data_IF_633612586842
#
_entry.id   IF_633612586842
#
_cell.length_a   1.000
_cell.length_b   1.000
_cell.length_c   1.000
_cell.angle_alpha   90.00
_cell.angle_beta   90.00
_cell.angle_gamma   90.00
#
_symmetry.space_group_name_H-M   'P 1'
#
loop_
_entity.id
_entity.type
_entity.pdbx_description
1 polymer ?
#
# COMPACT_ATOMS: atom_id res chain seq x y z
N UNK A 1 9.66 -6.71 -12.29
CA UNK A 1 8.55 -7.20 -10.72
C UNK A 1 9.87 -7.82 -9.64
N UNK A 2 10.23 -7.46 -8.09
CA UNK A 2 10.81 -8.04 -7.49
C UNK A 2 10.70 -9.55 -7.50
N UNK A 3 12.07 -10.57 -7.21
CA UNK A 3 11.93 -11.61 -7.63
C UNK A 3 11.26 -12.07 -6.15
N UNK A 4 10.94 -11.59 -5.05
CA UNK A 4 10.46 -11.54 -3.41
C UNK A 4 9.08 -11.97 -3.72
N UNK A 5 8.24 -11.70 -4.86
CA UNK A 5 7.39 -11.85 -4.89
C UNK A 5 6.61 -12.95 -5.85
N UNK A 6 8.00 -13.62 -6.61
CA UNK A 6 7.85 -14.87 -7.44
C UNK A 6 7.87 -15.85 -6.43
N UNK A 7 9.34 -15.76 -5.12
CA UNK A 7 9.59 -16.35 -4.29
C UNK A 7 8.10 -16.85 -3.63
N UNK A 8 7.68 -15.39 -3.06
CA UNK A 8 6.49 -15.91 -2.61
C UNK A 8 5.08 -16.95 -3.30
N UNK A 9 5.15 -16.65 -4.52
CA UNK A 9 4.42 -17.40 -5.35
C UNK A 9 4.67 -19.22 -5.48
N UNK A 10 5.76 -19.27 -5.67
CA UNK A 10 6.73 -20.43 -5.14
C UNK A 10 6.37 -21.34 -4.20
N UNK A 11 6.67 -20.26 -3.04
CA UNK A 11 6.24 -21.00 -1.55
C UNK A 11 4.77 -21.41 -1.83
N UNK A 12 3.73 -20.62 -1.81
CA UNK A 12 2.52 -20.65 -1.94
C UNK A 12 2.32 -22.31 -3.16
N UNK A 13 2.76 -22.24 -3.76
CA UNK A 13 2.78 -23.71 -4.81
C UNK A 13 3.09 -24.75 -4.10
N UNK A 14 4.49 -24.72 -3.27
CA UNK A 14 5.00 -25.93 -2.36
C UNK A 14 4.30 -25.90 -1.16
N UNK A 15 3.79 -24.93 -0.39
CA UNK A 15 2.95 -25.13 -0.13
C UNK A 15 1.37 -26.19 0.25
N UNK A 16 1.13 -25.43 -0.63
CA UNK A 16 -0.33 -25.88 -0.89
C UNK A 16 -0.80 -26.77 -1.76
N UNK A 17 0.27 -27.13 -2.71
CA UNK A 17 0.01 -28.43 -3.68
C UNK A 17 1.33 -29.50 -4.28
N UNK A 18 2.21 -29.09 -3.29
CA UNK A 18 3.96 -29.86 -2.86
C UNK A 18 4.47 -29.41 -3.81
N UNK A 19 6.22 -29.76 -3.52
CA UNK A 19 7.25 -28.98 -4.16
C UNK A 19 7.23 -29.65 -5.66
N UNK A 20 6.48 -30.78 -6.02
CA UNK A 20 6.70 -31.39 -7.42
C UNK A 20 6.03 -30.60 -8.65
N UNK A 21 4.77 -30.13 -8.00
CA UNK A 21 4.38 -29.23 -8.72
C UNK A 21 4.72 -27.67 -9.46
N UNK A 22 5.54 -27.06 -8.71
CA UNK A 22 6.73 -26.33 -9.11
C UNK A 22 7.16 -26.32 -10.35
N UNK A 23 7.88 -27.21 -11.08
CA UNK A 23 8.63 -27.54 -11.98
C UNK A 23 7.60 -27.50 -12.86
N UNK A 24 6.47 -28.30 -12.81
CA UNK A 24 5.44 -28.55 -13.82
C UNK A 24 4.82 -27.42 -14.39
N UNK A 25 4.28 -26.29 -13.28
CA UNK A 25 3.94 -25.00 -13.73
C UNK A 25 4.86 -23.76 -14.30
N UNK A 26 6.22 -23.94 -13.77
CA UNK A 26 7.19 -22.75 -14.37
C UNK A 26 7.43 -23.73 -15.72
N UNK A 27 7.49 -24.79 -16.26
CA UNK A 27 7.57 -26.05 -17.19
C UNK A 27 6.43 -25.47 -18.63
N UNK A 28 5.19 -25.46 -17.96
CA UNK A 28 3.78 -25.02 -18.51
C UNK A 28 4.03 -23.62 -18.78
N UNK A 29 4.18 -22.65 -17.94
CA UNK A 29 4.30 -21.19 -18.24
C UNK A 29 5.06 -20.67 -18.90
N UNK A 30 5.91 -22.08 -19.54
CA UNK A 30 7.21 -21.38 -20.83
C UNK A 30 8.62 -20.79 -20.15
N UNK A 31 8.83 -21.02 -18.97
CA UNK A 31 9.61 -20.69 -17.96
C UNK A 31 10.85 -21.59 -18.31
N UNK A 32 12.04 -21.33 -18.20
CA UNK A 32 13.18 -22.06 -17.93
C UNK A 32 13.74 -21.90 -16.38
N UNK A 33 13.38 -20.81 -15.74
CA UNK A 33 14.15 -20.68 -14.51
C UNK A 33 13.61 -21.00 -13.16
N UNK A 34 14.46 -21.96 -12.08
CA UNK A 34 13.22 -22.20 -11.25
C UNK A 34 13.58 -21.92 -9.82
N UNK A 35 14.61 -20.87 -10.05
CA UNK A 35 15.70 -20.36 -8.58
C UNK A 35 15.33 -19.18 -9.03
N UNK A 36 14.46 -18.22 -8.05
CA UNK A 36 14.30 -16.79 -8.30
C UNK A 36 15.58 -15.81 -7.10
N UNK A 37 16.13 -14.87 -7.21
CA UNK A 37 16.81 -14.22 -6.24
C UNK A 37 15.88 -12.99 -6.00
N UNK A 38 15.66 -13.15 -4.45
CA UNK A 38 14.66 -11.91 -4.06
C UNK A 38 14.63 -10.38 -4.60
N UNK A 39 15.70 -10.02 -4.40
CA UNK A 39 16.57 -8.50 -5.09
C UNK A 39 16.99 -8.27 -6.55
N UNK A 40 16.33 -9.53 -7.21
CA UNK A 40 16.37 -9.50 -8.44
C UNK A 40 15.15 -8.66 -8.88
N UNK A 41 15.07 -7.74 -10.18
CA UNK A 41 13.77 -8.18 -11.15
C UNK A 41 13.77 -8.74 -12.11
N UNK A 42 12.81 -8.81 -12.56
CA UNK A 42 12.65 -10.12 -13.33
C UNK A 42 11.15 -9.06 -14.22
N UNK A 43 10.50 -9.99 -15.41
CA UNK A 43 9.70 -9.09 -16.45
C UNK A 43 8.72 -9.76 -15.22
N UNK A 44 7.45 -8.16 -15.91
CA UNK A 44 6.06 -8.43 -14.66
C UNK A 44 4.90 -9.84 -15.14
N UNK A 45 5.25 -10.27 -16.56
CA UNK A 45 4.43 -11.18 -16.65
C UNK A 45 4.84 -12.19 -16.43
N UNK A 46 5.25 -12.55 -15.56
CA UNK A 46 6.35 -13.70 -14.65
C UNK A 46 5.00 -14.11 -13.76
N UNK A 47 4.69 -13.49 -12.90
CA UNK A 47 3.56 -14.45 -12.06
C UNK A 47 2.14 -14.43 -12.69
N UNK A 48 1.99 -13.98 -13.55
CA UNK A 48 0.42 -14.00 -14.27
C UNK A 48 0.59 -15.18 -15.31
N UNK A 49 1.82 -15.65 -15.88
CA UNK A 49 1.72 -17.06 -16.49
C UNK A 49 2.01 -18.13 -15.58
N UNK A 50 2.65 -17.74 -14.18
CA UNK A 50 2.38 -18.85 -13.34
C UNK A 50 1.23 -19.22 -12.85
N UNK A 51 0.27 -17.86 -12.60
CA UNK A 51 -1.07 -18.13 -12.09
C UNK A 51 -1.94 -18.93 -13.03
N UNK A 52 -1.45 -18.45 -14.38
CA UNK A 52 -2.18 -19.47 -15.54
C UNK A 52 -1.89 -20.96 -15.53
N UNK A 53 -0.86 -21.11 -15.78
CA UNK A 53 -0.29 -22.77 -15.69
C UNK A 53 -0.90 -23.56 -14.37
N UNK A 54 -0.66 -22.36 -13.12
CA UNK A 54 -0.77 -23.23 -12.16
C UNK A 54 -3.01 -23.24 -12.36
N UNK A 55 -3.36 -22.90 -13.05
CA UNK A 55 -5.08 -22.82 -12.63
C UNK A 55 -5.09 -23.73 -13.70
N UNK A 56 -4.29 -24.22 -14.79
CA UNK A 56 -4.44 -24.87 -16.11
C UNK A 56 -3.80 -26.93 -15.05
N UNK A 57 -3.67 -26.59 -14.20
CA UNK A 57 -3.10 -27.52 -13.71
C UNK A 57 -3.55 -28.23 -12.32
N UNK A 58 -4.10 -27.14 -11.55
CA UNK A 58 -5.65 -27.24 -10.70
C UNK A 58 -6.95 -27.45 -10.88
N UNK A 59 -7.11 -26.87 -12.01
CA UNK A 59 -8.65 -26.48 -12.49
C UNK A 59 -9.77 -25.37 -11.56
N UNK A 60 -8.97 -25.19 -10.56
CA UNK A 60 -9.01 -23.60 -10.38
C UNK A 60 -9.18 -21.89 -11.07
N UNK A 61 -9.86 -21.41 -10.78
CA UNK A 61 -9.45 -19.89 -11.65
C UNK A 61 -8.75 -18.95 -10.86
N UNK A 62 -7.88 -18.25 -11.63
CA UNK A 62 -6.75 -17.65 -11.41
C UNK A 62 -7.56 -16.71 -10.19
N UNK A 63 -8.46 -16.44 -9.95
CA UNK A 63 -8.88 -15.29 -9.40
C UNK A 63 -9.01 -15.86 -7.69
N UNK A 64 -9.55 -17.54 -7.88
CA UNK A 64 -9.26 -17.65 -6.50
C UNK A 64 -7.75 -18.16 -5.72
N UNK A 65 -6.59 -18.31 -6.66
CA UNK A 65 -5.27 -18.90 -6.64
C UNK A 65 -4.92 -17.48 -6.38
N UNK A 66 -5.18 -16.14 -7.20
CA UNK A 66 -4.64 -15.20 -6.77
C UNK A 66 -4.90 -14.69 -5.05
N UNK A 67 -6.50 -15.21 -4.70
CA UNK A 67 -6.50 -15.26 -3.42
C UNK A 67 -5.86 -15.72 -2.31
N UNK A 68 -5.87 -17.10 -2.26
CA UNK A 68 -4.96 -17.95 -1.83
C UNK A 68 -3.49 -17.62 -1.55
N UNK A 69 -3.00 -17.34 -2.52
CA UNK A 69 -1.80 -16.90 -2.62
C UNK A 69 -1.77 -15.51 -1.80
N UNK A 70 -2.72 -14.44 -1.73
CA UNK A 70 -2.72 -13.58 -0.91
C UNK A 70 -3.03 -13.76 0.79
N UNK A 71 -3.32 -15.47 0.79
CA UNK A 71 -3.82 -15.62 2.25
C UNK A 71 -2.29 -16.30 2.46
N UNK A 72 -1.56 -16.95 1.92
CA UNK A 72 -0.51 -17.67 2.32
C UNK A 72 0.55 -16.13 2.58
N UNK A 73 0.14 -14.85 2.31
CA UNK A 73 1.39 -13.79 2.31
C UNK A 73 2.04 -13.74 3.52
N UNK A 74 1.42 -13.50 4.53
CA UNK A 74 2.03 -13.05 6.60
C UNK A 74 3.33 -14.33 6.50
N UNK A 75 2.43 -15.71 6.10
CA UNK A 75 2.98 -16.67 6.51
C UNK A 75 4.22 -16.66 5.86
N UNK A 76 4.59 -16.65 4.09
CA UNK A 76 5.79 -16.42 3.87
C UNK A 76 6.39 -15.38 4.60
N UNK A 77 5.92 -14.07 4.53
CA UNK A 77 6.50 -12.67 4.71
C UNK A 77 7.29 -13.12 5.93
N UNK A 78 6.85 -13.81 7.43
CA UNK A 78 7.19 -13.80 8.34
C UNK A 78 8.55 -14.92 8.56
N UNK A 79 8.06 -16.39 7.44
CA UNK A 79 9.26 -16.73 7.62
C UNK A 79 10.43 -16.15 7.02
N UNK A 80 10.26 -15.22 5.46
CA UNK A 80 11.09 -14.39 5.40
C UNK A 80 11.84 -13.38 6.26
N UNK A 81 11.28 -13.30 7.27
CA UNK A 81 12.15 -12.38 8.50
C UNK A 81 11.16 -10.67 8.09
N UNK A 82 10.17 -10.45 7.32
CA UNK A 82 9.95 -9.03 7.55
C UNK A 82 8.75 -9.49 8.33
N UNK A 83 8.39 -10.34 9.53
CA UNK A 83 7.67 -9.80 10.58
C UNK A 83 7.30 -8.92 11.63
N UNK A 84 8.71 -8.60 11.87
CA UNK A 84 9.29 -7.17 12.57
C UNK A 84 8.92 -6.06 11.86
N UNK A 85 9.02 -6.08 10.05
CA UNK A 85 8.70 -4.82 9.76
C UNK A 85 7.10 -4.71 9.50
N UNK A 86 5.85 -5.62 9.78
CA UNK A 86 4.72 -5.99 9.53
C UNK A 86 4.52 -4.92 10.38
N UNK A 87 5.01 -6.11 11.66
CA UNK A 87 4.01 -5.47 13.11
C UNK A 87 4.24 -4.24 13.84
N UNK A 88 5.67 -3.56 13.20
CA UNK A 88 5.75 -2.06 13.79
C UNK A 88 4.74 -1.19 13.18
N UNK A 89 4.53 -1.21 11.60
CA UNK A 89 3.53 -0.84 11.13
C UNK A 89 2.28 0.03 12.17
N UNK A 90 1.87 -0.59 12.85
CA UNK A 90 0.49 -0.24 13.58
C UNK A 90 0.12 -0.68 15.03
N UNK A 91 -0.87 -0.24 16.09
CA UNK A 91 -1.29 -1.11 17.02
C UNK A 91 -2.50 -1.58 16.75
N UNK A 92 -3.28 -0.79 15.73
CA UNK A 92 -4.33 -1.18 15.41
C UNK A 92 -4.15 -1.56 13.70
N UNK A 93 -5.65 -2.18 13.43
CA UNK A 93 -5.85 -3.05 12.06
C UNK A 93 -5.63 -1.77 10.80
N UNK A 94 -6.43 -0.37 11.73
CA UNK A 94 -7.23 0.91 10.75
C UNK A 94 -5.55 1.71 11.26
N UNK A 95 -4.21 1.70 11.81
CA UNK A 95 -3.09 2.23 12.03
C UNK A 95 -2.22 1.52 10.43
N UNK A 96 -2.49 -0.22 10.86
CA UNK A 96 -1.72 -0.70 9.19
C UNK A 96 -2.33 -0.31 7.83
N UNK A 97 -3.17 -0.20 7.91
CA UNK A 97 -3.97 0.29 6.63
C UNK A 97 -3.04 1.76 6.14
N UNK A 98 -3.26 2.67 7.00
CA UNK A 98 -2.78 3.98 7.05
C UNK A 98 -1.29 3.75 6.79
N UNK A 99 -0.57 3.16 7.25
CA UNK A 99 1.05 3.17 6.99
C UNK A 99 1.34 2.46 5.92
N UNK A 100 0.81 1.47 5.46
CA UNK A 100 1.02 0.60 4.13
C UNK A 100 2.12 1.27 3.14
N UNK A 101 1.71 2.92 2.36
CA UNK A 101 2.61 3.31 1.65
C UNK A 101 3.87 3.95 2.52
N UNK A 102 4.24 3.84 3.58
CA UNK A 102 5.02 4.14 4.51
C UNK A 102 6.01 2.58 4.42
N UNK A 103 5.04 1.85 4.80
CA UNK A 103 6.20 0.45 4.73
C UNK A 103 6.97 0.18 3.44
N UNK A 104 6.01 0.26 2.13
CA UNK A 104 6.77 0.47 0.96
C UNK A 104 7.86 1.08 0.79
N UNK A 105 7.57 2.75 1.42
CA UNK A 105 8.63 3.80 1.13
C UNK A 105 10.23 2.57 1.86
N UNK A 106 9.66 2.30 3.08
CA UNK A 106 11.02 1.46 4.05
C UNK A 106 11.52 0.22 3.19
N UNK A 107 10.72 -0.22 2.23
CA UNK A 107 11.18 -1.01 1.32
C UNK A 107 12.13 -0.77 0.33
N UNK A 108 11.85 0.41 -0.49
CA UNK A 108 13.22 0.97 -1.04
C UNK A 108 14.62 1.05 -0.73
N UNK A 109 14.75 0.92 1.12
CA UNK A 109 16.13 0.87 0.94
C UNK A 109 16.69 -0.39 0.67
N UNK A 110 15.68 -1.74 0.84
CA UNK A 110 16.19 -2.71 0.12
C UNK A 110 15.55 -3.32 -1.17
N UNK A 111 14.78 -2.15 -1.90
CA UNK A 111 14.36 -2.58 -3.20
C UNK A 111 14.16 -1.47 -3.91
N UNK A 112 15.10 -0.73 -4.44
CA UNK A 112 15.67 0.85 -4.79
C UNK A 112 14.23 0.91 -6.11
N UNK A 113 14.10 -0.14 -6.77
CA UNK A 113 13.22 0.41 -8.23
C UNK A 113 12.04 -0.26 -7.90
N UNK A 114 11.52 -0.70 -6.64
CA UNK A 114 9.98 -1.13 -6.43
C UNK A 114 9.08 -0.02 -6.42
N UNK A 115 8.06 -0.85 -7.55
CA UNK A 115 7.29 0.14 -8.21
C UNK A 115 6.18 -0.23 -7.16
N UNK A 116 5.55 -0.02 -5.80
CA UNK A 116 4.70 -0.43 -4.79
C UNK A 116 3.28 0.15 -5.20
N UNK A 117 1.92 -0.25 -5.10
CA UNK A 117 0.99 -0.02 -4.98
C UNK A 117 0.80 1.29 -4.30
N UNK A 118 -0.54 2.09 -3.87
CA UNK A 118 -0.92 2.95 -3.10
C UNK A 118 -2.21 2.34 -2.45
N UNK A 119 -2.28 3.01 -0.93
CA UNK A 119 -3.45 2.34 -0.13
C UNK A 119 -3.98 3.74 0.15
N UNK A 120 -5.35 4.40 0.67
CA UNK A 120 -6.08 5.16 0.77
C UNK A 120 -7.13 4.77 1.35
N UNK A 121 -7.23 5.33 2.93
CA UNK A 121 -8.35 4.81 3.58
C UNK A 121 -9.70 6.01 3.52
N UNK A 122 -11.01 5.61 2.24
CA UNK A 122 -11.92 7.13 2.01
C UNK A 122 -12.73 7.17 3.47
N UNK A 123 -12.82 5.98 4.04
CA UNK A 123 -14.50 6.44 4.99
C UNK A 123 -13.54 5.38 6.37
N UNK A 124 -14.00 5.52 7.37
CA UNK A 124 -13.49 4.67 8.65
C UNK A 124 -15.05 4.93 9.73
N UNK A 125 -15.53 3.74 10.14
CA UNK A 125 -16.75 4.12 10.76
C UNK A 125 -16.46 2.60 11.94
N UNK A 126 -17.18 2.57 12.70
CA UNK A 126 -17.00 1.37 13.92
C UNK A 126 -17.24 0.17 13.45
N UNK A 127 -17.56 0.25 12.45
CA UNK A 127 -18.20 -1.50 11.75
C UNK A 127 -17.55 -1.65 10.23
N UNK A 128 -17.60 -0.50 9.64
CA UNK A 128 -17.14 -0.47 8.02
C UNK A 128 -15.73 0.46 8.33
N UNK A 129 -14.72 -0.36 7.05
CA UNK A 129 -13.56 0.93 6.01
C UNK A 129 -13.74 0.57 4.77
N UNK A 130 -13.70 1.76 4.02
CA UNK A 130 -13.63 1.78 2.69
C UNK A 130 -12.13 2.40 2.27
N UNK A 131 -11.56 1.30 1.72
CA UNK A 131 -10.21 1.63 1.02
C UNK A 131 -9.67 1.16 -0.35
N UNK A 132 -9.47 2.14 -0.96
CA UNK A 132 -8.99 2.18 -2.18
C UNK A 132 -7.32 1.77 -2.35
N UNK A 133 -7.69 0.69 -3.25
CA UNK A 133 -6.06 0.05 -3.60
C UNK A 133 -6.03 0.46 -5.25
N UNK A 134 -4.97 0.93 -5.02
CA UNK A 134 -4.48 1.92 -6.59
C UNK A 134 -2.98 1.43 -7.19
N UNK A 135 -3.00 0.56 -8.17
CA UNK A 135 -1.64 0.20 -8.65
C UNK A 135 -1.71 0.61 -10.30
N UNK A 136 -0.61 0.53 -10.87
CA UNK A 136 -0.57 0.28 -12.32
C UNK A 136 0.22 -0.90 -12.93
N UNK A 137 -0.32 -2.20 -11.68
CA UNK A 137 -0.39 -3.62 -12.61
C UNK A 137 -1.91 -3.88 -12.06
N UNK A 138 -2.50 -4.66 -12.99
CA UNK A 138 -3.97 -5.18 -12.99
C UNK A 138 -4.03 -6.51 -12.56
N UNK A 139 -4.98 -7.15 -12.19
CA UNK A 139 -5.63 -8.47 -11.59
C UNK A 139 -5.19 -8.32 -10.65
N UNK A 140 -4.25 -8.14 -9.60
CA UNK A 140 -3.99 -8.59 -8.02
C UNK A 140 -4.91 -7.84 -7.13
N UNK A 141 -6.56 -7.32 -7.63
CA UNK A 141 -7.40 -7.25 -6.60
C UNK A 141 -7.63 -8.19 -5.54
N UNK A 142 -7.40 -9.58 -6.05
CA UNK A 142 -7.79 -10.66 -5.38
C UNK A 142 -6.84 -11.34 -4.11
N UNK A 143 -5.42 -11.05 -5.23
CA UNK A 143 -4.24 -11.03 -3.84
C UNK A 143 -4.25 -10.30 -2.88
N UNK A 144 -4.26 -9.10 -3.10
CA UNK A 144 -4.68 -7.72 -2.05
C UNK A 144 -5.63 -8.26 -1.03
N UNK A 145 -6.69 -8.93 -2.03
CA UNK A 145 -8.07 -9.35 -0.58
C UNK A 145 -7.45 -10.34 -0.01
N UNK A 146 -6.94 -11.21 -0.16
CA UNK A 146 -6.57 -12.34 0.87
C UNK A 146 -5.25 -11.72 1.71
N UNK A 147 -4.24 -11.06 1.16
CA UNK A 147 -2.99 -10.27 2.30
C UNK A 147 -4.46 -9.54 3.37
N UNK A 148 -5.19 -8.86 3.15
CA UNK A 148 -5.69 -8.14 4.06
C UNK A 148 -6.64 -8.99 5.11
N UNK A 149 -7.11 -9.96 4.96
CA UNK A 149 -7.64 -10.98 5.32
C UNK A 149 -6.40 -11.93 5.98
N UNK A 150 -5.26 -11.72 5.73
CA UNK A 150 -4.75 -12.63 6.39
C UNK A 150 -3.99 -11.70 7.45
N UNK A 151 -3.46 -10.61 6.93
CA UNK A 151 -2.98 -9.67 7.76
C UNK A 151 -3.55 -9.29 9.58
N UNK A 152 -5.17 -9.10 9.07
CA UNK A 152 -6.10 -8.83 9.92
C UNK A 152 -6.14 -10.02 11.07
N UNK A 153 -5.89 -11.07 10.17
CA UNK A 153 -6.17 -12.34 11.64
C UNK A 153 -4.73 -12.53 11.99
N UNK A 154 -3.85 -12.36 11.37
CA UNK A 154 -2.41 -12.99 11.95
C UNK A 154 -1.87 -12.21 13.16
N UNK A 155 -1.94 -10.61 12.74
CA UNK A 155 -1.41 -9.65 14.07
C UNK A 155 -2.47 -9.03 14.65
N UNK A 156 -3.60 -9.03 14.32
CA UNK A 156 -5.01 -8.57 14.92
C UNK A 156 -5.90 -9.25 15.99
N UNK A 157 -5.74 -10.95 15.69
CA UNK A 157 -6.76 -11.58 15.95
C UNK A 157 -8.16 -11.18 15.43
N UNK A 158 -8.00 -10.25 14.14
CA UNK A 158 -9.67 -9.79 14.04
C UNK A 158 -9.80 -10.27 12.56
N UNK A 159 -10.95 -11.41 12.51
CA UNK A 159 -11.94 -11.34 11.45
C UNK A 159 -12.82 -10.81 10.37
N UNK A 160 -11.78 -10.52 9.04
CA UNK A 160 -12.53 -9.22 8.29
C UNK A 160 -13.26 -10.06 6.75
N UNK A 161 -14.12 -9.46 6.46
CA UNK A 161 -14.72 -9.95 5.53
C UNK A 161 -14.31 -8.40 4.44
N UNK A 162 -13.70 -8.87 3.42
CA UNK A 162 -12.99 -7.53 2.15
C UNK A 162 -14.15 -8.12 1.19
N UNK A 163 -14.99 -7.02 1.13
CA UNK A 163 -15.68 -7.30 0.07
C UNK A 163 -15.42 -5.68 -1.10
N UNK A 164 -15.29 -6.30 -2.44
CA UNK A 164 -15.05 -5.66 -3.48
C UNK A 164 -16.36 -4.88 -4.27
N UNK A 165 -15.95 -3.36 -4.09
CA UNK A 165 -17.52 -2.14 -4.61
C UNK A 165 -17.37 -2.16 -5.59
N UNK A 166 -15.91 -1.71 -6.06
CA UNK A 166 -15.88 -1.15 -7.76
C UNK A 166 -14.32 -1.14 -8.13
N UNK A 167 -14.31 -0.92 -9.31
CA UNK A 167 -13.00 -0.83 -10.00
C UNK A 167 -13.53 0.05 -10.85
N UNK A 168 -11.99 1.15 -11.16
CA UNK A 168 -12.09 2.45 -11.92
C UNK A 168 -10.58 2.21 -12.29
N UNK A 169 -10.27 3.37 -13.31
CA UNK A 169 -9.23 3.48 -14.19
C UNK A 169 -9.01 5.13 -14.58
N UNK A 170 -7.57 5.65 -13.56
CA UNK A 170 -7.32 6.41 -13.65
C UNK A 170 -6.09 7.25 -14.71
N UNK A 171 -5.86 7.42 -15.91
CA UNK A 171 -4.92 7.27 -16.64
C UNK A 171 -4.66 5.96 -17.23
N UNK A 172 -3.15 5.73 -16.15
CA UNK A 172 -2.35 4.53 -16.55
C UNK A 172 -2.70 3.82 -15.05
N UNK A 173 -3.39 3.84 -14.30
CA UNK A 173 -3.40 3.60 -12.86
C UNK A 173 -4.65 2.98 -12.72
N UNK A 174 -5.17 1.87 -12.08
CA UNK A 174 -6.12 0.69 -11.89
C UNK A 174 -6.06 1.02 -9.89
N UNK A 175 -7.24 1.70 -9.87
CA UNK A 175 -7.78 1.77 -8.31
C UNK A 175 -8.98 0.51 -8.66
N UNK A 176 -9.12 0.10 -7.15
CA UNK A 176 -10.30 -0.78 -6.72
C UNK A 176 -10.67 -0.23 -5.22
N UNK A 177 -11.99 -0.29 -5.13
CA UNK A 177 -12.45 0.02 -3.70
C UNK A 177 -12.69 -1.15 -3.18
N UNK A 178 -12.68 -1.36 -1.76
CA UNK A 178 -12.99 -2.54 -0.78
C UNK A 178 -13.53 -2.06 0.78
N UNK A 179 -14.42 -2.61 0.73
CA UNK A 179 -15.10 -2.46 1.86
C UNK A 179 -14.65 -3.56 2.93
N UNK A 180 -14.64 -2.99 3.53
CA UNK A 180 -13.94 -3.98 4.94
C UNK A 180 -14.90 -3.89 6.54
N UNK A 181 -15.43 -5.17 6.89
CA UNK A 181 -16.39 -5.13 7.60
C UNK A 181 -16.00 -6.47 8.87
N UNK A 182 -15.87 -6.50 9.73
CA UNK A 182 -15.64 -7.48 10.79
C UNK A 182 -16.56 -8.23 11.64
N UNK A 183 -16.84 -9.36 11.96
CA UNK A 183 -17.64 -10.60 13.14
C UNK A 183 -17.79 -10.02 13.95
N UNK A 184 -17.98 -8.18 14.53
CA UNK A 184 -18.43 -7.86 15.73
C UNK A 184 -17.21 -7.50 16.49
N UNK A 185 -16.11 -7.73 16.67
CA UNK A 185 -14.73 -7.02 17.78
C UNK A 185 -14.75 -5.66 16.44
N UNK A 186 -14.14 -4.63 17.50
CA UNK A 186 -13.91 -3.83 17.33
C UNK A 186 -12.07 -3.32 16.74
N UNK A 187 -11.78 -2.57 15.92
CA UNK A 187 -11.05 -2.24 14.96
C UNK A 187 -9.28 -2.62 15.97
N UNK A 188 -9.43 -2.63 17.36
CA UNK A 188 -8.12 -2.50 18.20
C UNK A 188 -9.03 -0.91 19.00
N UNK A 189 -9.14 -0.55 19.98
CA UNK A 189 -9.54 0.37 20.69
C UNK A 189 -9.31 1.85 20.09
N UNK A 190 -10.69 2.42 20.14
CA UNK A 190 -10.62 4.20 19.68
C UNK A 190 -10.08 5.28 20.65
N UNK A 191 -8.77 4.27 21.19
CA UNK A 191 -7.93 5.53 22.53
C UNK A 191 -6.66 5.01 22.81
N UNK A 192 -6.25 4.46 21.39
CA UNK A 192 -4.70 4.11 21.71
C UNK A 192 -3.57 5.17 21.09
N UNK A 193 -4.34 5.96 20.17
CA UNK A 193 -3.67 7.33 19.65
C UNK A 193 -3.77 8.37 20.93
N UNK A 194 -2.37 8.72 22.03
CA UNK A 194 -2.28 9.61 22.59
C UNK A 194 -3.39 9.67 23.33
N UNK A 195 -3.61 9.64 24.89
CA UNK A 195 -4.22 10.42 25.64
C UNK A 195 -3.64 11.72 25.61
N UNK A 196 -4.44 12.42 24.81
CA UNK A 196 -3.81 14.35 24.95
C UNK A 196 -3.30 14.32 26.30
N UNK A 197 -2.68 13.93 26.88
CA UNK A 197 -2.09 14.89 28.23
C UNK A 197 -2.07 16.08 27.69
N UNK A 198 -3.35 16.67 28.31
CA UNK A 198 -3.10 18.82 28.16
C UNK A 198 -1.87 18.85 27.88
N UNK A 199 -2.18 19.37 26.63
CA UNK A 199 -0.46 20.20 25.84
C UNK A 199 -0.39 20.89 27.07
N UNK A 200 1.38 20.98 27.56
CA UNK A 200 1.30 21.78 28.26
C UNK A 200 1.07 23.46 27.60
N UNK A 201 0.73 24.33 28.72
CA UNK A 201 0.33 25.50 28.39
C UNK A 201 0.91 26.51 27.57
N UNK A 202 2.01 26.11 26.53
CA UNK A 202 3.09 26.80 25.85
C UNK A 202 1.92 27.79 25.41
N UNK A 203 2.41 29.23 24.77
CA UNK A 203 2.09 30.02 24.26
C UNK A 203 1.29 29.29 22.82
N UNK A 204 -0.13 29.75 22.57
CA UNK A 204 -0.66 28.95 21.73
C UNK A 204 -0.72 29.23 20.30
N UNK A 205 0.26 30.54 20.13
CA UNK A 205 0.53 30.96 18.49
C UNK A 205 1.98 30.95 19.07
N UNK A 206 3.00 30.34 17.86
CA UNK A 206 4.37 30.74 17.16
C UNK A 206 4.31 31.48 16.02
N UNK A 207 5.26 32.63 15.96
CA UNK A 207 5.15 33.00 14.93
C UNK A 207 5.33 32.16 13.53
N UNK A 208 4.78 33.25 12.55
CA UNK A 208 4.89 32.33 10.98
C UNK A 208 6.47 32.34 10.71
N UNK A 209 6.96 33.35 11.37
CA UNK A 209 8.46 33.33 10.63
C UNK A 209 9.80 32.78 11.61
N UNK A 210 9.04 32.41 12.82
CA UNK A 210 9.74 31.58 13.62
C UNK A 210 9.49 29.81 13.13
N UNK A 211 8.16 29.70 13.17
CA UNK A 211 7.63 28.42 12.63
C UNK A 211 8.84 27.87 11.30
N UNK A 212 8.40 28.82 10.54
CA UNK A 212 8.78 28.69 8.71
C UNK A 212 10.78 29.00 8.54
N UNK A 213 11.28 29.42 9.86
CA UNK A 213 12.54 29.53 9.91
C UNK A 213 12.95 27.82 10.50
N UNK A 214 12.27 26.66 11.05
CA UNK A 214 12.60 25.56 11.78
C UNK A 214 12.77 24.70 10.73
N UNK A 215 11.74 25.11 9.47
CA UNK A 215 11.13 24.06 8.27
C UNK A 215 11.99 24.03 6.96
N UNK A 216 13.10 23.49 6.82
CA UNK A 216 13.70 23.92 5.60
C UNK A 216 13.04 23.78 4.42
N UNK A 217 12.13 22.49 4.41
CA UNK A 217 11.08 22.59 3.42
C UNK A 217 9.72 22.51 3.55
N UNK A 218 8.78 23.71 2.76
CA UNK A 218 7.41 23.55 2.84
C UNK A 218 6.61 24.20 1.73
N UNK A 219 5.64 24.29 1.44
CA UNK A 219 4.49 24.72 0.70
C UNK A 219 3.17 24.76 1.73
N UNK A 220 3.13 26.17 1.59
CA UNK A 220 1.55 26.77 2.06
C UNK A 220 0.38 26.89 0.56
N UNK A 221 -0.56 25.87 0.58
CA UNK A 221 -1.46 26.07 -0.55
C UNK A 221 -2.98 26.19 0.04
N UNK A 222 -3.16 26.66 -1.01
CA UNK A 222 -4.88 27.37 -0.60
C UNK A 222 -5.68 26.30 -1.14
N UNK A 223 -7.34 26.48 -0.67
CA UNK A 223 -7.80 25.66 -1.60
C UNK A 223 -8.39 25.67 -2.60
N UNK A 224 -7.99 26.51 -2.90
CA UNK A 224 -7.96 26.84 -5.12
C UNK A 224 -6.53 26.49 -5.60
N UNK A 225 -5.74 25.54 -4.67
CA UNK A 225 -4.57 25.07 -5.05
C UNK A 225 -3.26 26.42 -5.47
N UNK A 226 -3.76 27.29 -4.94
CA UNK A 226 -2.37 28.32 -5.48
C UNK A 226 -1.55 28.37 -3.87
N UNK A 227 -0.34 28.56 -4.75
CA UNK A 227 0.71 28.58 -4.16
C UNK A 227 1.09 29.97 -2.84
N UNK A 228 0.61 29.88 -1.62
CA UNK A 228 1.03 31.00 -0.84
C UNK A 228 1.83 31.20 -0.14
N UNK A 229 2.76 30.47 -0.21
CA UNK A 229 4.09 30.59 0.40
C UNK A 229 5.01 29.20 0.14
N UNK A 230 6.51 29.36 -0.12
CA UNK A 230 7.49 28.25 -0.51
C UNK A 230 8.45 28.13 0.37
N UNK A 231 8.95 27.75 0.95
CA UNK A 231 10.74 27.49 1.37
C UNK A 231 11.09 28.56 1.01
N UNK A 232 12.45 28.79 1.49
CA UNK A 232 13.84 29.66 1.01
C UNK A 232 14.09 28.31 0.04
N UNK A 233 14.50 27.13 0.83
CA UNK A 233 15.00 26.26 -0.15
C UNK A 233 14.41 25.37 -1.69
N UNK A 234 13.22 25.43 -1.61
CA UNK A 234 11.96 25.23 -2.73
C UNK A 234 12.33 26.80 -3.70
N UNK A 235 12.63 27.93 -3.03
CA UNK A 235 12.06 29.59 -3.70
C UNK A 235 14.12 29.54 -4.64
N UNK A 236 14.88 28.47 -4.06
CA UNK A 236 16.18 28.66 -5.05
C UNK A 236 15.91 27.89 -6.07
N UNK A 237 15.34 26.45 -6.44
CA UNK A 237 14.75 26.06 -7.27
C UNK A 237 13.88 26.75 -8.33
N UNK A 238 12.69 27.25 -8.26
CA UNK A 238 12.17 28.18 -8.64
C UNK A 238 11.64 29.26 -7.80
N UNK A 239 11.63 30.32 -8.33
CA UNK A 239 11.46 31.56 -7.65
C UNK A 239 10.56 31.86 -8.23
N UNK A 240 9.51 32.02 -8.94
CA UNK A 240 8.33 31.89 -9.36
C UNK A 240 7.01 30.91 -8.90
N UNK A 241 6.92 30.33 -7.44
CA UNK A 241 6.10 29.55 -6.91
C UNK A 241 5.43 30.20 -5.77
N UNK A 242 5.57 31.10 -5.99
CA UNK A 242 4.58 31.58 -5.02
C UNK A 242 3.63 32.58 -5.91
N UNK A 243 1.93 32.37 -5.89
CA UNK A 243 1.33 32.77 -6.70
C UNK A 243 0.91 31.77 -7.62
N UNK A 244 1.75 31.28 -8.24
CA UNK A 244 1.24 29.90 -9.56
C UNK A 244 0.23 28.64 -8.17
N UNK A 245 -0.17 28.04 -9.48
CA UNK A 245 -0.93 26.82 -9.39
C UNK A 245 -0.13 25.80 -8.58
N UNK A 246 -0.69 24.98 -7.87
CA UNK A 246 0.18 23.92 -7.43
C UNK A 246 0.44 22.72 -8.41
N UNK A 247 -0.57 22.24 -9.48
CA UNK A 247 -0.23 21.19 -10.44
C UNK A 247 0.31 21.95 -11.57
N UNK A 248 0.51 23.11 -11.78
CA UNK A 248 1.67 23.63 -13.03
C UNK A 248 3.23 23.46 -12.60
N UNK A 249 3.56 23.08 -11.56
CA UNK A 249 4.77 23.15 -11.05
C UNK A 249 4.75 22.01 -9.93
N UNK A 250 4.14 21.11 -9.40
CA UNK A 250 3.98 20.21 -8.56
C UNK A 250 3.50 18.78 -8.98
N UNK A 251 3.83 17.75 -9.29
CA UNK A 251 3.18 16.36 -9.08
C UNK A 251 3.10 15.37 -8.04
N UNK A 252 1.72 15.62 -7.46
CA UNK A 252 1.54 14.42 -6.34
C UNK A 252 1.95 12.83 -6.88
N UNK A 253 3.27 12.53 -6.62
CA UNK A 253 3.73 11.25 -6.43
C UNK A 253 2.63 9.97 -5.59
N UNK A 254 2.65 10.33 -4.54
CA UNK A 254 1.84 9.44 -3.61
C UNK A 254 0.76 10.07 -2.50
N UNK A 255 -0.54 9.50 -2.69
CA UNK A 255 -1.38 8.76 -3.31
C UNK A 255 -1.59 9.52 -4.65
N UNK A 256 -2.41 8.09 -5.81
CA UNK A 256 -2.21 8.63 -6.87
C UNK A 256 -3.70 9.50 -7.00
N UNK A 257 -3.81 10.44 -6.93
CA UNK A 257 -4.71 11.44 -6.74
C UNK A 257 -4.33 12.62 -7.69
N UNK A 258 -5.66 13.36 -8.16
CA UNK A 258 -5.57 14.76 -9.06
C UNK A 258 -4.85 15.64 -7.83
N UNK A 259 -4.34 16.58 -8.40
CA UNK A 259 -3.50 17.63 -7.29
C UNK A 259 -5.33 18.48 -7.40
N UNK A 260 -5.90 18.21 -6.56
CA UNK A 260 -7.38 19.28 -5.89
C UNK A 260 -7.26 19.07 -4.54
N UNK A 261 -8.04 20.02 -4.05
CA UNK A 261 -8.24 19.95 -2.20
C UNK A 261 -8.74 19.22 -1.53
N UNK A 262 -9.83 18.78 -2.15
CA UNK A 262 -10.64 17.87 -1.92
C UNK A 262 -10.26 16.56 -1.85
N UNK A 263 -9.24 16.23 -2.84
CA UNK A 263 -8.61 14.73 -2.84
C UNK A 263 -7.45 14.64 -1.95
N UNK A 264 -6.61 16.10 -1.65
CA UNK A 264 -5.69 16.14 -0.77
C UNK A 264 -6.33 16.01 0.76
N UNK A 265 -7.27 16.72 0.53
CA UNK A 265 -8.15 16.86 2.11
C UNK A 265 -8.30 15.35 1.98
N UNK A 266 -9.12 14.56 1.64
CA UNK A 266 -9.32 13.25 2.03
C UNK A 266 -8.15 12.68 2.46
N UNK A 267 -6.62 13.04 1.38
CA UNK A 267 -5.59 12.07 1.43
C UNK A 267 -4.89 11.81 3.21
N UNK A 268 -5.65 12.69 4.02
CA UNK A 268 -4.99 12.97 5.46
C UNK A 268 -3.45 12.02 5.49
N UNK A 269 -2.73 13.41 5.39
CA UNK A 269 -1.20 12.43 5.86
C UNK A 269 -0.85 12.96 7.23
#
# INVERSE_FOLDING_TARGET
MYGLLIVGVQHFIETYYGQHIWPLVVARAGLTTLDYQTQKIYSETIIERLMVALSQETGRTVEDLRYQNGLSFAAFTTDYGYEKLLRVQGRSFIHLLRNLDNLHEHLRFSYPKIRPPSFFTVTETVDSIKLVYSSKRVGYEHYVRGQLINLAKRFFNLNITVTLISRWMEGLVHHVMYEITHDGKTWGLPGGDYTQTTLPTWSPTLHSDEFFSVVSFFILITPTMIIQRASESFNRFDNELEGSVFSEKFLIGRPYINATFEEVRRGRF
#
